data_IF_636206138698
#
_entry.id   IF_636206138698
#
_cell.length_a   1.000
_cell.length_b   1.000
_cell.length_c   1.000
_cell.angle_alpha   90.00
_cell.angle_beta   90.00
_cell.angle_gamma   90.00
#
_symmetry.space_group_name_H-M   'P 1'
#
loop_
_entity.id
_entity.type
_entity.pdbx_description
1 polymer ?
#
# COMPACT_ATOMS: atom_id res chain seq x y z
N UNK A 1 -27.95 -21.10 16.47
CA UNK A 1 -26.62 -21.14 16.61
C UNK A 1 -26.21 -21.48 15.36
N UNK A 2 -26.64 -20.24 14.02
CA UNK A 2 -25.77 -20.18 13.25
C UNK A 2 -25.30 -18.69 13.13
N UNK A 3 -23.75 -18.86 13.03
CA UNK A 3 -22.83 -17.32 12.95
C UNK A 3 -23.01 -17.43 11.07
N UNK A 4 -23.68 -17.00 11.12
CA UNK A 4 -23.43 -15.98 9.98
C UNK A 4 -22.53 -15.00 9.83
N UNK A 5 -21.23 -15.34 8.69
CA UNK A 5 -20.46 -14.72 8.42
C UNK A 5 -21.16 -13.12 7.82
N UNK A 6 -21.25 -12.31 8.49
CA UNK A 6 -21.40 -10.98 8.01
C UNK A 6 -19.98 -10.50 7.52
N UNK A 7 -20.10 -10.86 5.96
CA UNK A 7 -19.16 -10.11 5.29
C UNK A 7 -19.47 -8.43 5.52
N UNK A 8 -18.68 -7.71 5.92
CA UNK A 8 -18.71 -6.73 6.36
C UNK A 8 -18.06 -5.51 5.36
N UNK A 9 -19.10 -5.26 4.39
CA UNK A 9 -18.65 -4.52 3.46
C UNK A 9 -18.08 -3.17 3.87
N UNK A 10 -16.61 -2.47 3.48
CA UNK A 10 -15.62 -2.34 4.20
C UNK A 10 -15.68 -0.17 4.32
N UNK A 11 -17.07 -0.07 3.98
CA UNK A 11 -17.66 1.51 3.33
C UNK A 11 -19.32 1.39 4.59
N UNK A 12 -19.04 0.15 5.32
CA UNK A 12 -20.57 0.28 5.85
C UNK A 12 -20.63 1.41 6.95
N UNK A 13 -21.01 2.57 6.81
CA UNK A 13 -21.49 3.63 7.93
C UNK A 13 -21.77 2.93 9.50
N UNK A 14 -21.04 3.21 10.48
CA UNK A 14 -21.60 3.21 11.51
C UNK A 14 -20.98 4.00 12.60
N UNK A 15 -22.38 4.08 13.36
CA UNK A 15 -21.52 5.37 14.98
C UNK A 15 -20.63 4.83 15.40
N UNK A 16 -19.35 5.73 15.21
CA UNK A 16 -17.48 5.61 15.94
C UNK A 16 -17.54 5.97 16.96
N UNK A 17 -18.61 6.56 17.88
CA UNK A 17 -18.29 7.02 18.86
C UNK A 17 -17.52 5.75 20.19
N UNK A 18 -16.32 6.37 20.57
CA UNK A 18 -15.39 5.64 21.56
C UNK A 18 -14.93 4.44 20.74
N UNK A 19 -14.83 4.39 19.11
CA UNK A 19 -14.57 3.51 18.77
C UNK A 19 -13.01 2.61 18.50
N UNK A 20 -12.13 3.78 18.14
CA UNK A 20 -11.08 3.60 18.51
C UNK A 20 -10.26 4.69 19.96
N UNK A 21 -10.94 5.55 20.40
CA UNK A 21 -9.90 5.83 22.02
C UNK A 21 -10.95 5.58 22.72
N UNK A 22 -10.57 5.41 24.23
CA UNK A 22 -11.50 5.18 25.39
C UNK A 22 -11.24 6.53 25.86
N UNK A 23 -12.55 6.34 26.79
CA UNK A 23 -12.74 7.92 27.90
C UNK A 23 -11.55 8.08 28.35
N UNK A 24 -10.96 7.36 28.29
CA UNK A 24 -9.62 7.72 29.77
C UNK A 24 -8.12 7.95 28.50
N UNK A 25 -8.39 7.96 27.58
CA UNK A 25 -7.11 8.44 26.77
C UNK A 25 -7.51 9.73 26.84
N UNK A 26 -8.75 9.85 26.19
CA UNK A 26 -9.52 11.46 25.73
C UNK A 26 -8.89 12.56 27.07
N UNK A 27 -9.43 12.04 28.38
CA UNK A 27 -9.35 12.58 29.28
C UNK A 27 -7.56 13.48 29.60
N UNK A 28 -6.45 12.10 29.04
CA UNK A 28 -5.35 12.30 29.48
C UNK A 28 -4.89 13.24 28.04
N UNK A 29 -5.61 13.21 27.11
CA UNK A 29 -5.42 13.89 25.94
C UNK A 29 -5.55 15.32 26.24
N UNK A 30 -6.84 15.66 27.57
CA UNK A 30 -7.19 17.15 27.41
C UNK A 30 -6.40 17.57 28.51
N UNK A 31 -5.91 16.76 29.36
CA UNK A 31 -4.85 17.32 30.12
C UNK A 31 -3.36 17.63 29.69
N UNK A 32 -3.31 17.43 28.91
CA UNK A 32 -2.08 17.29 28.29
C UNK A 32 -1.41 18.56 27.06
N UNK A 33 -0.91 19.76 27.20
CA UNK A 33 -0.17 20.60 26.92
C UNK A 33 0.36 20.33 25.70
N UNK A 34 1.36 19.42 25.51
CA UNK A 34 2.42 19.62 25.08
C UNK A 34 2.23 18.32 23.75
N UNK A 35 3.05 18.74 22.54
CA UNK A 35 2.55 17.99 21.16
C UNK A 35 3.25 16.70 21.76
N UNK A 36 4.99 16.23 22.20
CA UNK A 36 4.67 14.94 22.04
C UNK A 36 3.96 14.24 22.75
N UNK A 37 3.96 14.53 24.61
CA UNK A 37 3.05 13.58 25.17
C UNK A 37 1.56 13.08 24.51
N UNK A 38 0.90 14.11 23.51
CA UNK A 38 -0.64 13.96 22.72
C UNK A 38 -0.22 12.70 21.47
N UNK A 39 0.85 12.88 21.33
CA UNK A 39 1.45 11.83 20.31
C UNK A 39 1.38 10.44 21.14
N UNK A 40 2.40 10.61 22.12
CA UNK A 40 2.38 9.08 22.72
C UNK A 40 0.97 8.40 23.25
N UNK A 41 0.21 9.59 23.55
CA UNK A 41 -1.04 8.76 24.04
C UNK A 41 -1.86 8.11 23.02
N UNK A 42 -1.76 9.11 21.72
CA UNK A 42 -2.78 8.68 20.52
C UNK A 42 -1.72 7.11 20.01
N UNK A 43 -0.49 7.22 20.19
CA UNK A 43 0.21 6.09 19.73
C UNK A 43 0.32 4.47 20.26
N UNK A 44 -0.44 5.01 21.95
CA UNK A 44 -0.92 3.99 22.51
C UNK A 44 -2.58 3.67 22.17
N UNK A 45 -2.66 4.34 22.34
CA UNK A 45 -4.50 4.71 22.30
C UNK A 45 -4.82 4.07 20.94
N UNK A 46 -3.98 4.60 19.38
CA UNK A 46 -4.32 3.86 18.53
C UNK A 46 -4.09 2.46 18.12
N UNK A 47 -3.30 1.87 18.85
CA UNK A 47 -2.04 0.33 18.75
C UNK A 47 -1.91 1.10 17.43
N UNK A 48 -1.09 1.71 17.07
CA UNK A 48 -0.49 1.74 15.61
C UNK A 48 0.82 1.39 15.47
N UNK A 49 0.94 -0.27 14.37
CA UNK A 49 1.77 -0.95 14.01
C UNK A 49 2.17 -0.54 12.83
N UNK A 50 3.17 0.68 12.48
CA UNK A 50 3.72 0.96 11.56
C UNK A 50 5.12 1.59 11.46
N UNK A 51 6.17 1.13 10.70
CA UNK A 51 7.19 1.18 11.01
C UNK A 51 7.59 2.81 10.61
N UNK A 52 8.69 3.36 11.45
CA UNK A 52 9.18 4.56 11.03
C UNK A 52 9.92 4.99 9.23
N UNK A 53 9.86 6.00 8.77
CA UNK A 53 9.29 6.86 9.21
C UNK A 53 7.37 7.31 9.05
N UNK A 54 7.11 6.44 8.60
CA UNK A 54 5.56 6.41 8.30
C UNK A 54 4.79 6.57 9.29
N UNK A 55 5.79 5.86 10.31
CA UNK A 55 4.66 6.27 12.22
C UNK A 55 4.72 7.88 12.36
N UNK A 56 5.57 8.82 12.44
CA UNK A 56 5.66 10.01 12.20
C UNK A 56 4.41 11.00 11.88
N UNK A 57 4.44 10.53 10.80
CA UNK A 57 3.10 11.19 9.57
C UNK A 57 2.00 10.70 10.13
N UNK A 58 2.04 9.36 10.22
CA UNK A 58 0.39 9.58 10.99
C UNK A 58 0.25 10.06 11.93
N UNK A 59 1.13 9.99 13.23
CA UNK A 59 1.15 10.68 14.25
C UNK A 59 0.79 12.52 14.44
N UNK A 60 1.37 13.32 13.17
CA UNK A 60 1.61 14.30 12.87
C UNK A 60 -0.08 15.13 12.62
N UNK A 61 -0.37 13.77 11.66
CA UNK A 61 -1.84 13.87 11.40
C UNK A 61 -3.26 13.67 12.51
N UNK A 62 -2.71 12.53 12.94
CA UNK A 62 -3.66 12.60 14.33
C UNK A 62 -3.75 14.11 15.37
N UNK A 63 -2.07 13.92 16.01
CA UNK A 63 -2.20 14.91 16.65
C UNK A 63 -2.62 16.65 15.90
N UNK A 64 -2.46 16.72 14.51
CA UNK A 64 -3.37 17.66 14.27
C UNK A 64 -4.82 18.27 14.23
N UNK A 65 -5.12 16.91 14.15
CA UNK A 65 -6.64 16.91 14.26
C UNK A 65 -7.37 17.63 16.07
N UNK A 66 -6.50 16.54 16.81
CA UNK A 66 -6.51 17.15 18.31
C UNK A 66 -6.17 18.38 18.18
N UNK A 67 -5.26 19.20 18.11
CA UNK A 67 -5.27 20.34 17.96
C UNK A 67 -6.09 21.51 17.57
N UNK A 68 -6.52 21.36 16.31
CA UNK A 68 -7.61 21.62 15.16
C UNK A 68 -9.57 21.90 16.58
N UNK A 69 -9.61 20.31 16.86
CA UNK A 69 -10.57 20.21 17.97
C UNK A 69 -10.85 21.36 19.20
N UNK A 70 -9.14 21.24 19.51
CA UNK A 70 -9.37 22.25 20.68
C UNK A 70 -9.19 23.76 20.20
N UNK A 71 -8.75 24.05 19.25
CA UNK A 71 -8.56 25.53 18.61
C UNK A 71 -9.90 25.85 18.60
N UNK A 72 -10.84 24.89 18.01
CA UNK A 72 -12.66 25.07 18.05
C UNK A 72 -13.33 24.53 19.32
N UNK A 73 -12.73 24.47 20.40
CA UNK A 73 -13.40 24.20 21.68
C UNK A 73 -14.48 22.96 21.27
N UNK A 74 -14.39 21.72 20.58
CA UNK A 74 -15.12 20.16 20.46
C UNK A 74 -14.56 19.41 21.81
N UNK A 75 -15.84 18.99 21.86
CA UNK A 75 -16.09 18.17 23.20
C UNK A 75 -15.49 16.84 22.92
N UNK A 76 -14.87 16.19 23.94
CA UNK A 76 -14.15 14.99 24.33
C UNK A 76 -14.80 13.78 23.12
N UNK A 77 -16.09 13.65 23.15
CA UNK A 77 -17.05 12.62 21.94
C UNK A 77 -16.86 13.31 20.50
N UNK A 78 -16.75 14.68 20.80
CA UNK A 78 -16.61 14.96 19.23
C UNK A 78 -15.00 14.56 18.62
N UNK A 79 -14.11 14.58 19.58
CA UNK A 79 -12.53 14.76 19.01
C UNK A 79 -12.49 13.49 18.71
N UNK A 80 -13.30 12.44 19.59
CA UNK A 80 -13.17 11.16 19.56
C UNK A 80 -13.23 10.89 18.13
N UNK A 81 -14.71 11.14 17.45
CA UNK A 81 -15.46 10.48 16.52
C UNK A 81 -14.60 11.27 15.40
N UNK A 82 -14.20 12.64 15.38
CA UNK A 82 -13.56 13.06 14.59
C UNK A 82 -12.47 12.51 14.19
N UNK A 83 -11.33 11.83 14.83
CA UNK A 83 -10.31 11.05 14.97
C UNK A 83 -10.64 9.49 14.24
N UNK A 84 -11.83 9.06 14.72
CA UNK A 84 -12.08 7.89 14.17
C UNK A 84 -12.50 7.70 12.90
N UNK A 85 -13.30 8.93 12.45
CA UNK A 85 -13.60 9.37 11.03
C UNK A 85 -12.92 9.40 10.15
N UNK A 86 -11.13 10.43 10.23
CA UNK A 86 -10.26 10.41 9.74
C UNK A 86 -9.54 9.20 9.72
N UNK A 87 -9.13 8.36 10.64
CA UNK A 87 -8.82 7.29 10.46
C UNK A 87 -9.72 5.70 9.39
N UNK A 88 -10.60 5.87 9.96
CA UNK A 88 -11.42 4.95 9.26
C UNK A 88 -11.57 5.72 7.17
N UNK A 89 -11.36 6.49 7.01
CA UNK A 89 -11.50 7.28 5.63
C UNK A 89 -10.10 6.71 5.08
N UNK A 90 -8.88 7.21 6.03
CA UNK A 90 -7.60 6.41 5.81
C UNK A 90 -6.96 5.57 5.80
N UNK A 91 -7.82 4.55 6.18
CA UNK A 91 -7.56 3.03 6.14
C UNK A 91 -8.42 2.53 4.80
N UNK A 92 -9.64 3.31 4.38
CA UNK A 92 -9.85 2.99 2.95
C UNK A 92 -9.00 3.50 1.79
N UNK A 93 -8.49 4.61 2.35
CA UNK A 93 -7.33 5.34 0.91
C UNK A 93 -6.31 4.37 0.61
N UNK A 94 -5.80 3.85 2.02
CA UNK A 94 -4.64 2.71 1.56
C UNK A 94 -4.85 1.16 1.42
N UNK A 95 -5.98 1.39 1.37
CA UNK A 95 -6.54 -0.40 0.69
C UNK A 95 -6.27 -0.71 -0.76
N UNK A 96 -6.35 0.02 -1.21
CA UNK A 96 -5.71 0.39 -3.39
C UNK A 96 -5.21 1.24 -3.25
N UNK A 97 -3.97 0.68 -4.23
CA UNK A 97 -2.89 1.67 -5.11
C UNK A 97 -3.52 2.28 -5.76
N UNK A 98 -4.94 2.22 -6.73
CA UNK A 98 -5.72 2.75 -7.14
C UNK A 98 -6.52 4.21 -6.77
N UNK A 99 -6.51 5.50 -7.21
CA UNK A 99 -7.01 6.82 -6.87
C UNK A 99 -8.42 6.67 -6.97
N UNK A 100 -8.94 6.67 -5.44
CA UNK A 100 -10.45 6.36 -4.76
C UNK A 100 -10.18 7.68 -4.12
N UNK A 101 -9.99 9.02 -4.77
CA UNK A 101 -10.50 10.20 -4.04
C UNK A 101 -11.71 10.32 -3.75
N UNK A 102 -12.75 10.56 -4.41
CA UNK A 102 -13.49 10.70 -4.92
C UNK A 102 -14.86 9.83 -3.59
N UNK A 103 -14.14 8.23 -3.68
CA UNK A 103 -14.76 7.36 -2.57
C UNK A 103 -14.70 7.72 -1.42
N UNK A 104 -13.17 8.68 -0.62
CA UNK A 104 -12.53 8.63 0.41
C UNK A 104 -13.92 9.90 0.99
N UNK A 105 -13.30 10.49 -0.01
CA UNK A 105 -14.61 12.25 0.25
C UNK A 105 -15.94 11.87 0.37
N UNK A 106 -16.55 10.79 -0.40
CA UNK A 106 -18.05 10.55 -0.34
C UNK A 106 -18.33 9.84 1.01
N UNK A 107 -17.50 8.51 1.52
CA UNK A 107 -17.64 8.12 2.32
C UNK A 107 -17.26 9.11 3.63
N UNK A 108 -16.37 9.61 3.64
CA UNK A 108 -16.39 11.11 4.86
C UNK A 108 -17.52 12.05 5.03
N UNK A 109 -18.31 12.02 4.14
CA UNK A 109 -19.39 12.93 3.63
C UNK A 109 -20.41 12.42 4.79
N UNK A 110 -20.42 11.15 4.14
CA UNK A 110 -21.44 10.14 4.80
C UNK A 110 -21.32 9.87 6.60
N UNK A 111 -19.99 9.42 6.93
CA UNK A 111 -19.77 9.58 8.12
C UNK A 111 -19.88 10.73 9.15
N UNK A 112 -19.57 11.53 8.76
CA UNK A 112 -19.86 13.21 8.79
C UNK A 112 -21.37 13.02 9.32
N UNK A 113 -22.17 13.32 8.51
CA UNK A 113 -23.81 13.32 8.10
C UNK A 113 -24.10 12.34 9.43
N UNK A 114 -23.76 11.06 9.97
CA UNK A 114 -24.16 10.06 10.52
C UNK A 114 -24.16 10.89 11.97
N UNK A 115 -23.12 11.13 12.31
CA UNK A 115 -22.49 12.08 13.29
C UNK A 115 -23.62 13.39 13.63
N UNK A 116 -24.12 14.07 12.53
CA UNK A 116 -24.60 15.26 12.66
C UNK A 116 -26.10 15.25 12.44
N UNK A 117 -26.87 13.71 12.00
CA UNK A 117 -28.14 14.17 11.93
C UNK A 117 -28.53 12.96 13.21
N UNK A 118 -30.00 13.86 13.90
CA UNK A 118 -30.48 12.27 15.09
C UNK A 118 -31.35 11.38 14.02
N UNK A 119 -31.05 10.33 13.81
CA UNK A 119 -31.92 9.27 14.00
C UNK A 119 -31.72 8.02 14.57
N UNK A 120 -32.08 7.47 15.25
CA UNK A 120 -31.51 6.40 16.25
C UNK A 120 -32.29 5.55 15.64
N UNK A 121 -31.64 4.04 15.54
CA UNK A 121 -30.28 3.71 16.04
C UNK A 121 -29.35 3.90 14.99
N UNK A 122 -29.53 4.69 14.10
CA UNK A 122 -28.48 4.88 12.70
C UNK A 122 -27.53 5.89 12.50
N UNK A 123 -28.13 7.04 13.64
CA UNK A 123 -27.48 7.96 13.28
C UNK A 123 -27.57 9.16 15.00
N UNK A 124 -26.63 9.48 15.01
CA UNK A 124 -26.33 10.75 16.44
C UNK A 124 -26.16 11.82 15.95
N UNK A 125 -26.65 12.94 16.84
CA UNK A 125 -26.44 14.59 16.93
C UNK A 125 -25.40 14.82 17.36
N UNK A 126 -23.75 14.39 17.24
CA UNK A 126 -23.41 15.26 17.64
C UNK A 126 -22.50 16.23 17.54
N UNK A 127 -22.36 17.09 16.30
CA UNK A 127 -22.30 17.80 15.38
C UNK A 127 -23.04 18.99 15.10
N UNK A 128 -22.97 20.33 15.19
CA UNK A 128 -23.40 21.25 14.67
C UNK A 128 -23.64 21.38 13.43
N UNK A 129 -24.38 21.81 12.29
CA UNK A 129 -24.01 22.45 11.32
C UNK A 129 -23.04 23.37 10.75
N UNK A 130 -22.99 24.12 11.92
CA UNK A 130 -21.64 24.94 11.99
C UNK A 130 -20.18 24.51 11.56
N UNK A 131 -20.38 23.26 12.93
CA UNK A 131 -19.36 22.26 13.07
C UNK A 131 -18.80 21.56 11.80
N UNK A 132 -20.03 21.05 11.30
CA UNK A 132 -20.26 20.37 10.18
C UNK A 132 -19.00 20.85 9.17
N UNK A 133 -19.53 21.90 9.10
CA UNK A 133 -19.03 23.20 8.00
C UNK A 133 -16.92 23.28 7.88
N UNK A 134 -16.53 23.69 9.26
CA UNK A 134 -15.85 23.80 9.76
C UNK A 134 -14.94 22.53 9.53
N UNK A 135 -15.04 21.60 9.74
CA UNK A 135 -14.41 19.96 10.13
C UNK A 135 -14.36 19.55 8.33
N UNK A 136 -15.28 20.02 7.50
CA UNK A 136 -15.26 19.93 6.28
C UNK A 136 -14.38 20.33 5.39
N UNK A 137 -14.29 21.92 5.69
CA UNK A 137 -13.28 22.42 5.51
C UNK A 137 -11.86 22.41 5.74
N UNK A 138 -11.77 22.39 7.05
CA UNK A 138 -10.64 21.47 7.68
C UNK A 138 -9.72 20.34 6.83
N UNK A 139 -10.73 19.73 6.58
CA UNK A 139 -10.63 18.04 6.36
C UNK A 139 -9.87 18.17 4.93
N UNK A 140 -10.63 19.17 4.22
CA UNK A 140 -10.50 19.42 2.53
C UNK A 140 -9.22 19.91 2.50
N UNK A 141 -8.69 21.15 3.68
CA UNK A 141 -6.99 21.68 3.14
C UNK A 141 -6.27 20.83 4.05
N UNK A 142 -6.56 20.09 4.64
CA UNK A 142 -5.08 19.29 5.52
C UNK A 142 -5.04 17.66 4.78
N UNK A 143 -6.18 16.61 4.89
CA UNK A 143 -6.24 15.69 4.11
C UNK A 143 -6.13 15.42 2.89
N UNK A 144 -7.15 16.15 2.45
CA UNK A 144 -7.06 15.78 0.82
C UNK A 144 -6.41 16.74 -0.13
N UNK A 145 -5.80 17.50 0.43
CA UNK A 145 -4.56 18.40 -0.15
C UNK A 145 -3.43 17.68 -0.48
N UNK A 146 -3.52 16.55 0.65
CA UNK A 146 -2.46 15.85 0.64
C UNK A 146 -2.43 14.73 0.14
N UNK A 147 -3.81 14.39 -0.59
CA UNK A 147 -4.47 12.87 -1.26
C UNK A 147 -3.60 11.99 -1.07
N UNK A 148 -2.64 11.99 -2.18
CA UNK A 148 -1.38 11.58 -3.10
C UNK A 148 -0.17 11.65 -2.25
N UNK A 149 -0.04 12.31 -1.29
CA UNK A 149 1.39 12.22 -0.80
C UNK A 149 0.79 10.68 0.19
N UNK A 150 -0.13 10.50 1.05
CA UNK A 150 -0.61 9.80 1.92
C UNK A 150 -0.91 8.40 0.94
N UNK A 151 -1.62 8.48 -0.08
CA UNK A 151 -1.09 7.61 -0.92
C UNK A 151 -0.11 6.75 -1.38
N UNK A 152 0.78 7.64 -1.59
CA UNK A 152 2.23 6.90 -1.67
C UNK A 152 3.09 6.65 -0.71
N UNK A 153 2.64 6.81 0.33
CA UNK A 153 3.70 6.55 1.25
C UNK A 153 3.03 5.16 2.24
N UNK A 154 1.83 5.54 2.50
CA UNK A 154 0.87 4.06 2.93
C UNK A 154 0.67 2.98 2.19
N UNK A 155 0.64 3.13 0.73
CA UNK A 155 -0.25 2.50 -0.14
C UNK A 155 1.15 1.26 -0.16
N UNK A 156 0.89 -0.31 0.01
CA UNK A 156 2.09 -1.23 -0.68
C UNK A 156 2.03 -1.32 -1.70
N UNK A 157 3.68 -1.53 -2.53
CA UNK A 157 3.60 -2.17 -3.75
C UNK A 157 3.49 -3.08 -4.27
N UNK A 158 2.13 -3.23 -5.49
CA UNK A 158 2.36 -4.62 -5.70
C UNK A 158 3.17 -4.87 -6.76
N UNK A 159 3.74 -5.96 -6.93
CA UNK A 159 4.64 -6.56 -7.95
C UNK A 159 3.63 -7.83 -8.74
N UNK A 160 3.45 -8.01 -10.10
CA UNK A 160 3.11 -9.15 -11.01
C UNK A 160 4.15 -10.00 -11.01
N UNK A 161 4.63 -10.42 -10.99
CA UNK A 161 5.27 -12.19 -10.91
C UNK A 161 4.68 -12.94 -12.11
N UNK A 162 5.13 -13.08 -13.84
CA UNK A 162 4.05 -14.02 -14.70
C UNK A 162 4.94 -14.58 -14.66
N UNK A 163 4.80 -16.34 -14.58
CA UNK A 163 5.26 -17.02 -14.90
C UNK A 163 4.18 -17.92 -15.89
N UNK A 164 4.90 -18.50 -17.29
CA UNK A 164 4.11 -19.16 -17.99
C UNK A 164 4.56 -20.31 -18.04
N UNK A 165 3.77 -21.28 -18.22
CA UNK A 165 4.12 -23.10 -18.27
C UNK A 165 2.69 -23.51 -19.43
N UNK A 166 3.86 -23.96 -20.52
CA UNK A 166 2.98 -24.38 -21.53
C UNK A 166 2.68 -25.84 -21.24
N UNK A 167 1.15 -25.99 -21.83
CA UNK A 167 0.12 -27.82 -21.14
C UNK A 167 0.18 -27.71 -22.76
N UNK A 168 0.18 -29.74 -22.68
CA UNK A 168 0.08 -30.34 -23.80
C UNK A 168 1.18 -30.10 -25.28
N UNK A 169 2.30 -29.87 -24.82
CA UNK A 169 3.79 -29.88 -25.66
C UNK A 169 4.45 -31.55 -25.53
N UNK A 170 3.85 -32.48 -26.61
CA UNK A 170 4.93 -33.75 -26.26
C UNK A 170 5.90 -33.81 -25.82
N UNK A 171 6.28 -34.47 -24.62
CA UNK A 171 7.82 -34.37 -24.10
C UNK A 171 8.67 -34.74 -24.79
N UNK A 172 9.51 -34.25 -25.45
CA UNK A 172 10.71 -34.21 -26.32
C UNK A 172 11.74 -34.59 -24.97
N UNK A 173 11.85 -36.10 -25.21
CA UNK A 173 13.05 -37.18 -24.28
C UNK A 173 14.12 -36.76 -25.05
N UNK A 174 14.57 -35.68 -24.71
CA UNK A 174 16.05 -34.87 -24.54
C UNK A 174 16.57 -35.28 -23.93
N UNK A 175 16.93 -36.20 -22.79
CA UNK A 175 18.13 -36.23 -21.78
C UNK A 175 19.00 -35.49 -22.30
N UNK A 176 19.47 -34.50 -21.78
CA UNK A 176 21.02 -33.54 -22.10
C UNK A 176 21.24 -34.09 -20.27
N UNK A 177 21.63 -35.17 -19.73
CA UNK A 177 21.96 -35.74 -18.90
C UNK A 177 24.28 -35.62 -19.22
N UNK A 178 24.68 -34.51 -19.19
CA UNK A 178 26.60 -34.74 -18.98
C UNK A 178 26.96 -33.38 -18.54
N UNK A 179 26.91 -33.14 -17.35
CA UNK A 179 27.90 -34.21 -16.10
C UNK A 179 27.89 -33.30 -14.86
N UNK A 180 27.61 -34.05 -13.97
CA UNK A 180 28.09 -33.41 -12.51
C UNK A 180 29.16 -34.72 -12.56
N UNK A 181 30.28 -33.47 -12.38
CA UNK A 181 31.69 -34.03 -12.06
C UNK A 181 31.91 -33.54 -10.62
N UNK A 182 31.31 -34.25 -9.48
CA UNK A 182 32.07 -34.60 -8.17
C UNK A 182 33.28 -34.86 -8.26
N UNK A 183 34.31 -34.13 -7.63
CA UNK A 183 35.67 -34.89 -6.51
C UNK A 183 36.01 -33.62 -6.00
N UNK A 184 35.62 -33.86 -4.50
CA UNK A 184 36.19 -32.69 -3.16
C UNK A 184 37.55 -33.86 -3.21
N UNK A 185 38.66 -32.78 -2.84
CA UNK A 185 38.97 -33.48 -2.05
C UNK A 185 40.53 -31.77 -1.07
N UNK A 186 40.25 -31.53 0.04
CA UNK A 186 40.22 -30.40 0.44
C UNK A 186 42.00 -29.99 0.57
N UNK A 187 42.67 -29.06 0.54
CA UNK A 187 43.41 -28.39 2.07
C UNK A 187 43.81 -27.23 1.26
N UNK A 188 43.45 -26.45 3.08
CA UNK A 188 44.32 -24.90 2.98
C UNK A 188 45.15 -24.32 2.59
N UNK A 189 45.42 -23.14 2.48
CA UNK A 189 46.30 -22.18 2.82
C UNK A 189 46.04 -20.60 1.90
N UNK A 190 45.59 -19.46 2.63
CA UNK A 190 46.36 -18.33 2.68
C UNK A 190 47.12 -17.65 1.47
N UNK A 191 47.33 -16.89 0.54
CA UNK A 191 48.09 -15.52 1.09
C UNK A 191 48.07 -14.97 -0.58
N UNK A 192 47.42 -13.75 -0.16
CA UNK A 192 48.24 -12.19 -0.66
C UNK A 192 48.89 -12.14 -1.71
N UNK A 193 47.74 -10.90 -2.34
CA UNK A 193 48.43 -9.43 -3.28
C UNK A 193 48.47 -9.28 -4.88
N UNK A 194 47.83 -8.10 -5.04
CA UNK A 194 48.47 -7.32 -5.90
C UNK A 194 47.90 -7.40 -7.45
N UNK A 195 47.15 -6.33 -7.87
CA UNK A 195 47.46 -5.51 -9.12
C UNK A 195 47.67 -6.54 -10.66
N UNK A 196 47.00 -5.89 -11.35
CA UNK A 196 47.02 -6.01 -13.03
C UNK A 196 46.34 -5.47 -14.29
N UNK A 197 45.61 -4.54 -14.34
CA UNK A 197 45.01 -3.67 -15.80
C UNK A 197 46.09 -4.75 -16.54
N UNK A 198 46.06 -5.01 -17.64
CA UNK A 198 46.32 -5.47 -18.88
C UNK A 198 45.07 -5.64 -20.15
N UNK A 199 44.64 -5.10 -20.88
CA UNK A 199 43.93 -5.03 -22.46
C UNK A 199 44.62 -6.65 -22.96
N UNK A 200 44.25 -6.38 -24.76
CA UNK A 200 44.98 -6.76 -25.89
C UNK A 200 44.91 -8.39 -25.46
N UNK A 201 44.67 -9.08 -26.71
CA UNK A 201 43.96 -8.19 -27.97
C UNK A 201 43.77 -9.86 -29.06
N UNK A 202 42.75 -10.01 -29.75
CA UNK A 202 42.12 -10.67 -30.98
C UNK A 202 43.22 -12.04 -31.54
N UNK A 203 42.18 -13.16 -31.57
CA UNK A 203 42.43 -14.01 -32.66
C UNK A 203 41.26 -14.64 -33.51
N UNK A 204 41.39 -13.99 -34.52
CA UNK A 204 40.27 -14.70 -35.67
C UNK A 204 41.22 -16.18 -36.20
N UNK A 205 39.75 -16.98 -36.25
CA UNK A 205 40.17 -18.16 -37.15
C UNK A 205 38.15 -18.42 -37.56
N UNK A 206 38.26 -17.97 -38.48
CA UNK A 206 37.25 -18.35 -39.42
C UNK A 206 37.16 -19.93 -39.90
N UNK A 207 35.85 -20.95 -39.36
CA UNK A 207 35.62 -21.82 -40.28
C UNK A 207 34.28 -22.07 -40.10
N UNK A 208 33.68 -21.75 -41.33
CA UNK A 208 32.43 -22.06 -41.65
C UNK A 208 32.37 -23.89 -42.13
N UNK A 209 31.82 -23.85 -41.70
CA UNK A 209 31.17 -25.81 -42.19
C UNK A 209 29.42 -25.69 -41.86
N UNK A 210 28.82 -25.28 -42.91
CA UNK A 210 27.82 -25.26 -42.42
C UNK A 210 26.76 -26.37 -42.38
N UNK A 211 25.61 -26.25 -41.20
CA UNK A 211 24.81 -26.93 -40.89
C UNK A 211 23.63 -25.90 -40.25
N UNK A 212 23.14 -25.34 -41.53
CA UNK A 212 21.66 -24.58 -40.97
C UNK A 212 20.52 -25.43 -40.21
N UNK A 213 20.33 -25.66 -39.27
CA UNK A 213 19.21 -26.46 -38.57
C UNK A 213 18.62 -24.43 -38.45
N UNK A 214 17.77 -24.27 -39.10
CA UNK A 214 16.96 -23.41 -38.60
C UNK A 214 16.33 -23.54 -37.50
N UNK A 215 16.14 -21.83 -36.35
CA UNK A 215 15.45 -22.49 -34.90
C UNK A 215 14.51 -23.11 -35.42
N UNK A 216 14.26 -24.32 -34.16
CA UNK A 216 13.31 -25.23 -34.17
C UNK A 216 12.11 -24.78 -33.76
N UNK A 217 11.14 -25.44 -34.51
CA UNK A 217 9.61 -24.59 -34.12
C UNK A 217 9.10 -24.24 -33.32
N UNK A 218 9.80 -25.22 -31.62
CA UNK A 218 9.26 -24.73 -30.27
C UNK A 218 10.08 -23.31 -29.93
N UNK A 219 11.27 -22.89 -29.91
CA UNK A 219 11.89 -21.63 -30.36
C UNK A 219 11.20 -20.56 -31.28
N UNK A 220 10.66 -21.05 -32.28
CA UNK A 220 9.76 -19.97 -33.03
C UNK A 220 8.39 -19.74 -32.58
N UNK A 221 7.45 -20.39 -31.71
CA UNK A 221 6.23 -20.84 -31.17
C UNK A 221 6.82 -20.13 -29.52
N UNK A 222 8.08 -20.11 -28.71
CA UNK A 222 8.33 -19.74 -27.86
C UNK A 222 8.39 -17.83 -28.12
N UNK A 223 9.18 -17.78 -29.04
CA UNK A 223 9.36 -16.16 -29.56
C UNK A 223 8.10 -15.55 -29.92
N UNK A 224 6.87 -15.95 -30.30
CA UNK A 224 5.57 -15.76 -31.07
C UNK A 224 5.22 -15.38 -29.61
N UNK A 225 4.88 -16.40 -28.36
CA UNK A 225 4.41 -15.60 -27.40
C UNK A 225 4.83 -14.83 -26.46
N UNK A 226 6.28 -14.75 -26.18
CA UNK A 226 6.63 -14.32 -25.42
C UNK A 226 6.82 -12.22 -26.10
N UNK A 227 6.40 -12.53 -27.26
CA UNK A 227 6.31 -11.04 -28.12
C UNK A 227 4.79 -11.19 -28.17
N UNK A 228 3.49 -11.84 -27.93
CA UNK A 228 2.54 -11.06 -27.59
C UNK A 228 2.01 -11.06 -26.32
N UNK A 229 2.95 -12.38 -25.39
CA UNK A 229 2.45 -11.74 -24.05
C UNK A 229 3.43 -10.61 -23.45
N UNK A 230 4.80 -9.70 -24.22
CA UNK A 230 4.79 -8.36 -23.64
C UNK A 230 4.40 -7.42 -24.08
N UNK A 231 3.43 -7.30 -25.68
CA UNK A 231 2.60 -6.22 -25.84
C UNK A 231 1.17 -6.48 -25.05
N UNK A 232 0.78 -7.31 -24.68
CA UNK A 232 -0.57 -7.46 -23.56
C UNK A 232 0.05 -6.56 -22.34
N UNK A 233 1.00 -7.38 -21.87
CA UNK A 233 1.74 -6.61 -20.24
C UNK A 233 2.19 -5.15 -20.59
N UNK A 234 2.33 -4.66 -22.22
CA UNK A 234 2.53 -3.30 -22.24
C UNK A 234 1.48 -2.56 -22.39
N UNK A 235 0.39 -2.80 -23.00
CA UNK A 235 -0.99 -2.30 -23.30
C UNK A 235 -1.60 -2.38 -21.60
N UNK A 236 -1.61 -3.34 -20.77
CA UNK A 236 -2.13 -3.04 -19.68
C UNK A 236 -1.54 -2.46 -18.52
N UNK A 237 0.05 -2.20 -18.32
CA UNK A 237 0.40 -1.84 -17.17
C UNK A 237 0.75 -0.15 -17.74
N UNK A 238 0.62 0.46 -19.11
CA UNK A 238 -0.66 1.96 -19.56
C UNK A 238 -2.18 2.10 -19.20
N UNK A 239 -2.76 0.95 -19.18
CA UNK A 239 -3.83 1.25 -18.40
C UNK A 239 -3.84 1.45 -17.18
N UNK A 240 -3.16 0.66 -16.64
CA UNK A 240 -3.04 0.68 -14.98
C UNK A 240 -2.08 2.16 -14.37
N UNK A 241 -1.05 2.52 -15.83
CA UNK A 241 -0.13 3.72 -15.59
C UNK A 241 -1.61 5.32 -15.84
N UNK A 242 -2.25 5.14 -16.30
CA UNK A 242 -3.50 6.03 -16.25
C UNK A 242 -4.44 6.24 -15.24
N UNK A 243 -4.98 4.81 -14.78
CA UNK A 243 -5.32 4.99 -13.53
C UNK A 243 -4.64 5.27 -12.07
N UNK A 244 -3.57 5.41 -12.69
CA UNK A 244 -2.98 5.43 -11.08
C UNK A 244 -2.53 7.09 -11.11
N UNK A 245 -3.12 7.83 -12.40
CA UNK A 245 -2.86 8.96 -12.68
C UNK A 245 -3.78 9.96 -12.70
N UNK A 246 -5.15 9.51 -13.04
CA UNK A 246 -6.20 9.69 -13.35
C UNK A 246 -6.30 9.68 -11.47
#
# INVERSE_FOLDING_TARGET
>A
MKTENQDSDPLKVRILLWANLSYSDMEEIDQTESITDIERILFHALNIDVPEPRLGILLELYTNIVLFCRKRHYNREQTSVLLSIVKSVHQVNIETPLNNMDQCFSYFTELLLCHSVRRPPFSISLFSLEQVTDITKYFINTYMRHYMLYKYIFTPQMYMDLSLTYTGMPESTDTEELASSDNGTKKDAERRNEQGVVSTETLTTDTEGACKRGPSPKAELRSIVQKEVKEEVMCLSAQLEKQLQE
#
